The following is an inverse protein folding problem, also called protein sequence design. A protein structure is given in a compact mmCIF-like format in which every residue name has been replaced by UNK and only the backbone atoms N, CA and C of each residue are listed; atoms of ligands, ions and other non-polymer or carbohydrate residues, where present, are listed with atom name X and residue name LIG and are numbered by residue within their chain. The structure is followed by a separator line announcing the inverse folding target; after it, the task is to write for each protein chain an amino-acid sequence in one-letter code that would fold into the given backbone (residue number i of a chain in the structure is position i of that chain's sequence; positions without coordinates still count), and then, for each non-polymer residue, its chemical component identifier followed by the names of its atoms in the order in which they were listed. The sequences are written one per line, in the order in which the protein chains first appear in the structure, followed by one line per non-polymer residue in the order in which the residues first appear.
data_IF_278861116772
#
_entry.id   IF_278861116772
#
_cell.length_a   1.000
_cell.length_b   1.000
_cell.length_c   1.000
_cell.angle_alpha   90.00
_cell.angle_beta   90.00
_cell.angle_gamma   90.00
#
_symmetry.space_group_name_H-M   'P 1'
#
loop_
_entity.id
_entity.type
_entity.pdbx_description
1 polymer ?
#
# COMPACT_ATOMS: atom_id res chain seq x y z
N UNK A 1 -29.38 40.51 -1.97
CA UNK A 1 -27.79 40.60 -2.26
C UNK A 1 -27.75 39.95 -0.63
N UNK A 2 -26.99 38.81 -0.30
CA UNK A 2 -27.01 37.47 -0.65
C UNK A 2 -27.09 36.69 0.71
N UNK A 3 -27.96 35.81 0.43
CA UNK A 3 -28.28 35.07 1.91
C UNK A 3 -27.66 33.36 1.05
N UNK A 4 -27.37 33.56 0.34
CA UNK A 4 -27.69 32.10 -0.73
C UNK A 4 -26.49 31.16 -0.92
N UNK A 5 -25.54 31.28 0.12
CA UNK A 5 -23.71 30.15 -0.03
C UNK A 5 -23.81 29.47 0.65
N UNK A 6 -24.55 29.67 2.24
CA UNK A 6 -24.22 28.71 2.70
C UNK A 6 -25.73 27.74 3.60
N UNK A 7 -25.43 26.51 3.64
CA UNK A 7 -26.76 25.63 3.66
C UNK A 7 -25.70 24.91 4.87
N UNK A 8 -25.20 25.51 5.67
CA UNK A 8 -24.32 24.41 7.14
C UNK A 8 -24.38 25.30 8.25
N UNK A 9 -25.00 26.76 8.53
CA UNK A 9 -25.17 27.18 9.97
C UNK A 9 -26.62 27.79 10.67
N UNK A 10 -27.50 26.25 10.31
CA UNK A 10 -28.53 26.13 11.18
C UNK A 10 -29.41 24.81 11.68
N UNK A 11 -28.20 24.15 12.44
CA UNK A 11 -28.52 23.23 13.11
C UNK A 11 -27.72 22.89 14.13
N UNK A 12 -27.26 23.53 15.37
CA UNK A 12 -26.62 23.08 16.54
C UNK A 12 -26.49 21.39 16.64
N UNK A 13 -26.32 20.40 16.23
CA UNK A 13 -26.26 19.23 15.95
C UNK A 13 -24.39 19.31 16.15
N UNK A 14 -24.16 19.06 17.13
CA UNK A 14 -22.89 19.08 17.17
C UNK A 14 -22.23 17.56 16.66
N UNK A 15 -22.13 17.57 15.07
CA UNK A 15 -21.41 16.46 14.10
C UNK A 15 -20.61 15.60 15.04
N UNK A 16 -20.99 14.46 15.50
CA UNK A 16 -19.60 13.72 16.24
C UNK A 16 -18.59 13.55 15.31
N UNK A 17 -18.56 13.66 14.15
CA UNK A 17 -17.20 13.43 12.92
C UNK A 17 -16.44 14.96 13.38
N UNK A 18 -16.97 15.99 14.11
CA UNK A 18 -16.36 16.94 14.52
C UNK A 18 -15.40 16.89 15.65
N UNK A 19 -16.08 15.98 16.55
CA UNK A 19 -15.91 15.74 17.78
C UNK A 19 -14.71 14.27 17.79
N UNK A 20 -14.65 13.41 16.91
CA UNK A 20 -13.46 12.21 16.97
C UNK A 20 -13.42 12.21 15.31
N UNK A 21 -12.95 13.04 14.61
CA UNK A 21 -12.49 12.60 13.10
C UNK A 21 -12.34 11.03 12.93
N UNK A 22 -12.70 10.72 11.53
CA UNK A 22 -11.88 9.37 11.43
C UNK A 22 -10.22 9.32 11.41
N UNK A 23 -9.68 9.09 11.98
CA UNK A 23 -8.09 9.23 12.09
C UNK A 23 -7.63 7.94 11.14
N UNK A 24 -7.00 8.15 9.80
CA UNK A 24 -5.92 7.52 9.24
C UNK A 24 -6.24 6.37 8.29
N UNK A 25 -5.70 5.92 7.41
CA UNK A 25 -5.82 5.16 6.64
C UNK A 25 -4.77 3.91 7.32
N UNK A 26 -5.71 2.78 6.86
CA UNK A 26 -4.65 1.27 7.59
C UNK A 26 -4.67 0.56 6.20
N UNK A 27 -3.46 -0.14 6.08
CA UNK A 27 -3.20 -1.27 5.44
C UNK A 27 -3.39 -2.50 6.05
N UNK A 28 -4.34 -3.18 5.76
CA UNK A 28 -4.17 -4.79 6.93
C UNK A 28 -4.03 -6.05 6.12
N UNK A 29 -2.85 -6.75 6.35
CA UNK A 29 -2.42 -7.90 5.14
C UNK A 29 -2.74 -8.98 6.24
N UNK A 30 -3.51 -10.54 5.36
CA UNK A 30 -3.57 -11.20 6.15
C UNK A 30 -3.58 -12.49 5.49
N UNK A 31 -2.89 -14.03 5.61
CA UNK A 31 -2.52 -14.28 5.12
C UNK A 31 -2.37 -15.86 5.94
N UNK A 32 -2.32 -17.09 5.63
CA UNK A 32 -2.49 -17.91 5.29
C UNK A 32 -1.60 -18.95 4.41
N UNK A 33 -0.35 -19.19 4.47
CA UNK A 33 0.43 -19.91 4.00
C UNK A 33 0.87 -21.52 3.78
N UNK A 34 0.62 -22.40 3.08
CA UNK A 34 1.07 -23.83 3.08
C UNK A 34 2.30 -23.83 4.44
N UNK A 35 2.14 -25.34 4.66
CA UNK A 35 3.06 -25.76 5.87
C UNK A 35 4.53 -25.71 5.06
N UNK A 36 4.25 -26.44 3.76
CA UNK A 36 5.58 -26.65 3.09
C UNK A 36 5.96 -25.10 2.65
N UNK A 37 5.38 -24.46 1.95
CA UNK A 37 5.92 -23.21 1.95
C UNK A 37 6.14 -22.14 3.18
N UNK A 38 5.45 -22.28 4.17
CA UNK A 38 6.05 -21.52 5.41
C UNK A 38 7.41 -21.98 6.18
N UNK A 39 7.85 -23.44 5.97
CA UNK A 39 8.86 -24.06 6.30
C UNK A 39 10.35 -23.29 5.73
N UNK A 40 9.94 -22.74 4.62
CA UNK A 40 10.87 -21.90 3.79
C UNK A 40 11.31 -20.16 4.41
N UNK A 41 11.35 -20.41 5.97
CA UNK A 41 11.79 -19.55 6.41
C UNK A 41 10.92 -17.84 5.85
N UNK A 42 10.06 -17.54 5.32
CA UNK A 42 9.12 -16.20 4.99
C UNK A 42 9.52 -15.43 5.11
N UNK A 43 10.02 -14.04 4.14
CA UNK A 43 10.05 -12.41 4.67
C UNK A 43 9.17 -11.82 3.98
N UNK A 44 8.49 -10.78 4.29
CA UNK A 44 7.73 -10.31 3.65
C UNK A 44 7.88 -8.80 3.66
N UNK A 45 7.75 -8.03 2.47
CA UNK A 45 8.60 -7.04 1.82
C UNK A 45 7.09 -6.04 1.30
N UNK A 46 6.60 -5.20 2.51
CA UNK A 46 5.56 -4.17 2.38
C UNK A 46 5.92 -2.86 1.64
N UNK A 47 5.76 -2.44 0.54
CA UNK A 47 6.32 -1.04 -0.37
C UNK A 47 5.05 -0.38 -0.44
N UNK A 48 4.90 0.61 0.00
CA UNK A 48 3.75 1.88 -0.12
C UNK A 48 4.11 3.02 -0.39
N UNK A 49 3.62 3.56 -1.60
CA UNK A 49 3.44 4.44 -2.16
C UNK A 49 2.42 5.55 -1.67
N UNK A 50 2.72 6.91 -1.54
CA UNK A 50 1.82 8.10 -0.76
C UNK A 50 2.13 9.08 -1.94
N UNK A 51 0.54 9.51 -1.46
CA UNK A 51 0.13 10.75 -2.70
C UNK A 51 1.23 11.18 -2.74
N UNK A 52 2.27 11.73 -2.22
CA UNK A 52 3.26 12.68 -2.19
C UNK A 52 4.46 12.29 -2.95
N UNK A 53 4.59 11.21 -3.87
CA UNK A 53 5.30 10.40 -4.44
C UNK A 53 6.15 9.68 -3.81
N UNK A 54 6.46 10.39 -2.04
CA UNK A 54 7.48 9.01 -1.69
C UNK A 54 7.24 7.58 -1.59
N UNK A 55 7.98 7.21 -0.88
CA UNK A 55 7.73 5.63 -0.62
C UNK A 55 8.33 4.90 0.54
N UNK A 56 7.88 3.98 1.40
CA UNK A 56 8.05 3.44 2.58
C UNK A 56 8.45 1.75 2.11
N UNK A 57 9.38 1.07 2.85
CA UNK A 57 9.26 0.00 2.54
C UNK A 57 9.61 -0.79 4.24
N UNK A 58 8.71 -1.40 4.53
CA UNK A 58 8.43 -2.45 5.64
C UNK A 58 9.23 -3.59 5.36
N UNK A 59 9.92 -4.28 6.02
CA UNK A 59 10.78 -5.62 6.20
C UNK A 59 9.79 -6.21 7.58
N UNK A 60 9.15 -7.42 7.22
CA UNK A 60 8.67 -8.60 8.41
C UNK A 60 8.81 -9.49 7.72
N UNK A 61 9.28 -10.59 9.52
CA UNK A 61 9.87 -11.95 9.10
C UNK A 61 8.22 -12.69 9.46
N UNK A 62 7.95 -13.57 8.60
CA UNK A 62 6.77 -14.07 9.12
C UNK A 62 6.96 -15.37 10.12
N UNK A 63 6.52 -14.99 11.22
CA UNK A 63 6.72 -16.01 12.01
C UNK A 63 5.27 -16.67 12.17
N UNK A 64 4.73 -16.75 11.69
CA UNK A 64 3.54 -17.55 11.84
C UNK A 64 2.66 -18.06 10.56
N UNK A 65 2.58 -19.26 10.41
CA UNK A 65 1.89 -20.04 8.78
C UNK A 65 0.88 -18.76 8.81
N UNK A 66 -0.43 -18.78 9.64
CA UNK A 66 -1.54 -17.87 9.58
C UNK A 66 -1.78 -16.63 10.10
N UNK A 67 -1.31 -15.40 9.88
CA UNK A 67 -1.67 -14.29 10.35
C UNK A 67 -1.93 -12.90 10.26
N UNK A 68 -2.35 -11.83 10.58
CA UNK A 68 -2.50 -10.56 10.20
C UNK A 68 -1.58 -9.93 10.86
N UNK A 69 -1.18 -8.25 9.59
CA UNK A 69 -0.61 -7.21 10.45
C UNK A 69 -1.04 -5.88 9.82
N UNK A 70 -0.96 -4.94 10.60
CA UNK A 70 -1.81 -4.21 10.23
C UNK A 70 -0.94 -3.07 10.40
N UNK A 71 -0.62 -2.19 9.20
CA UNK A 71 -0.32 -0.84 9.42
C UNK A 71 -0.63 0.54 9.22
N UNK A 72 -0.83 1.00 10.09
CA UNK A 72 -1.53 2.43 10.50
C UNK A 72 -0.38 3.22 9.52
N UNK A 73 -1.43 4.31 9.33
CA UNK A 73 -1.26 5.58 8.24
C UNK A 73 -1.53 6.59 8.42
N UNK A 74 -1.52 7.63 9.67
CA UNK A 74 -1.96 8.77 10.47
C UNK A 74 -2.53 10.04 8.95
N UNK A 75 -3.77 10.22 9.01
CA UNK A 75 -4.18 11.21 8.63
C UNK A 75 -3.95 12.37 9.38
N UNK A 76 -3.25 12.87 9.95
CA UNK A 76 -2.93 14.29 10.59
C UNK A 76 -3.35 15.40 9.60
N UNK A 77 -4.58 16.03 9.81
CA UNK A 77 -5.35 16.99 8.77
C UNK A 77 -4.23 17.97 8.28
N UNK A 78 -2.93 17.35 9.21
CA UNK A 78 -1.94 18.99 8.88
C UNK A 78 -1.33 18.42 7.94
N UNK A 79 -0.34 17.06 7.54
CA UNK A 79 -0.21 16.73 6.43
C UNK A 79 -0.24 15.49 5.62
N UNK A 80 -1.16 15.89 5.41
CA UNK A 80 -1.42 15.22 3.72
C UNK A 80 -0.63 14.07 3.03
N UNK A 81 0.62 14.59 3.02
CA UNK A 81 1.49 13.26 2.40
C UNK A 81 1.63 12.35 2.99
N UNK A 82 0.85 11.52 4.18
CA UNK A 82 0.96 10.34 4.41
C UNK A 82 0.07 9.41 4.23
N UNK A 83 -0.77 9.99 3.13
CA UNK A 83 -1.65 9.50 2.91
C UNK A 83 -1.64 8.02 1.43
N UNK A 84 -2.14 6.88 1.49
CA UNK A 84 -1.84 6.22 0.78
C UNK A 84 -2.03 5.90 -0.57
N UNK A 85 -1.44 5.81 -1.34
CA UNK A 85 -2.00 5.99 -2.80
C UNK A 85 -1.88 4.70 -3.50
N UNK A 86 -1.05 3.68 -3.16
CA UNK A 86 -1.00 2.15 -3.73
C UNK A 86 -0.04 1.57 -2.74
N UNK A 87 0.04 0.17 -2.95
CA UNK A 87 0.88 -0.60 -2.11
C UNK A 87 1.08 -1.97 -2.79
N UNK A 88 2.28 -2.31 -2.76
CA UNK A 88 2.81 -4.04 -2.63
C UNK A 88 2.99 -4.66 -1.79
N UNK A 89 2.92 -6.27 -1.70
CA UNK A 89 3.54 -6.45 -0.81
C UNK A 89 4.21 -7.98 -1.46
N UNK A 90 5.46 -8.03 -1.53
CA UNK A 90 6.04 -9.31 -2.07
C UNK A 90 6.81 -10.18 -0.74
N UNK A 91 6.64 -11.46 -1.10
CA UNK A 91 6.93 -12.04 0.16
C UNK A 91 8.19 -13.53 -0.42
N UNK A 92 9.24 -13.64 0.32
CA UNK A 92 10.51 -14.18 -0.20
C UNK A 92 10.85 -15.29 0.60
N UNK A 93 11.54 -16.41 -0.12
CA UNK A 93 12.12 -17.67 0.65
C UNK A 93 13.42 -16.65 1.35
N UNK A 94 13.91 -17.70 2.05
CA UNK A 94 15.55 -17.65 2.32
C UNK A 94 16.35 -17.85 1.71
N UNK A 95 16.11 -18.40 0.35
CA UNK A 95 17.03 -18.41 -0.60
C UNK A 95 16.52 -17.05 -1.47
N UNK A 96 15.65 -16.11 -1.08
CA UNK A 96 15.83 -14.79 -1.95
C UNK A 96 14.54 -15.03 -3.20
N UNK A 97 14.10 -16.26 -3.07
CA UNK A 97 13.27 -16.74 -4.71
C UNK A 97 11.55 -15.53 -4.11
N UNK A 98 10.84 -15.48 -4.80
CA UNK A 98 9.28 -14.74 -4.48
C UNK A 98 8.27 -15.99 -4.64
N UNK A 99 7.66 -15.53 -3.56
CA UNK A 99 7.31 -17.21 -3.29
C UNK A 99 5.67 -16.03 -3.58
N UNK A 100 4.98 -15.29 -2.88
CA UNK A 100 3.75 -15.10 -3.85
C UNK A 100 4.00 -13.19 -3.46
N UNK A 101 2.78 -12.70 -4.22
CA UNK A 101 3.21 -10.92 -4.42
C UNK A 101 1.23 -10.79 -4.22
N UNK A 102 1.19 -9.51 -3.94
CA UNK A 102 0.04 -9.06 -3.94
C UNK A 102 0.14 -7.57 -3.86
N UNK A 103 -0.51 -7.18 -5.38
CA UNK A 103 -0.33 -5.78 -5.61
C UNK A 103 -1.77 -4.99 -5.31
N UNK A 104 -1.72 -3.59 -5.32
CA UNK A 104 -3.19 -3.17 -5.34
C UNK A 104 -3.32 -2.84 -6.77
N UNK A 105 -4.01 -2.98 -7.06
CA UNK A 105 -4.55 -2.65 -8.45
C UNK A 105 -4.07 -1.26 -9.02
N UNK A 106 -4.05 -0.24 -8.63
CA UNK A 106 -3.18 0.82 -8.76
C UNK A 106 -1.93 0.61 -9.01
N UNK A 107 -1.19 -0.45 -8.55
CA UNK A 107 0.14 -0.56 -8.77
C UNK A 107 0.30 -0.70 -10.35
N UNK A 108 1.77 0.35 -10.27
CA UNK A 108 2.44 0.23 -11.98
C UNK A 108 3.98 0.03 -11.15
N UNK A 109 4.95 -0.42 -12.01
CA UNK A 109 5.94 -0.18 -12.67
C UNK A 109 6.91 1.13 -12.40
N UNK A 110 7.53 2.01 -11.82
CA UNK A 110 7.95 3.01 -12.01
C UNK A 110 9.36 2.91 -12.75
N UNK A 111 9.15 3.76 -13.96
CA UNK A 111 10.04 3.87 -15.13
C UNK A 111 10.71 5.08 -14.48
N UNK A 112 12.05 4.80 -14.08
CA UNK A 112 13.38 5.68 -14.01
C UNK A 112 13.78 6.36 -15.25
N UNK A 113 13.24 7.21 -15.55
CA UNK A 113 13.97 7.71 -16.88
C UNK A 113 15.49 8.25 -16.24
N UNK A 114 16.65 8.04 -15.83
CA UNK A 114 17.39 8.67 -15.75
C UNK A 114 18.23 9.11 -17.34
N UNK A 115 18.43 10.64 -17.14
CA UNK A 115 18.90 11.24 -17.79
C UNK A 115 20.47 10.94 -18.61
N UNK A 116 19.90 10.18 -20.19
CA UNK A 116 21.19 9.63 -20.18
C UNK A 116 21.48 7.99 -19.92
N UNK A 117 20.15 7.58 -21.07
CA UNK A 117 20.58 6.40 -21.99
C UNK A 117 19.24 5.76 -22.18
N UNK A 118 19.67 4.96 -23.20
CA UNK A 118 18.57 4.72 -24.10
C UNK A 118 17.60 3.45 -23.40
N UNK A 119 15.98 4.00 -23.42
CA UNK A 119 14.80 3.04 -23.32
C UNK A 119 15.06 1.45 -24.24
N UNK A 120 15.62 0.33 -23.54
CA UNK A 120 15.34 -0.68 -23.69
C UNK A 120 13.78 -1.23 -22.89
N UNK A 121 12.78 -1.20 -23.65
CA UNK A 121 11.69 -2.22 -23.24
C UNK A 121 12.09 -2.86 -23.36
N UNK A 122 12.32 -4.23 -22.49
CA UNK A 122 12.28 -5.72 -22.61
C UNK A 122 10.93 -6.37 -22.00
N UNK A 123 9.98 -6.21 -22.94
CA UNK A 123 8.77 -7.74 -22.78
C UNK A 123 9.26 -8.86 -22.44
N UNK A 124 8.82 -8.87 -21.78
CA UNK A 124 9.17 -10.63 -21.32
C UNK A 124 7.51 -11.34 -21.16
N UNK A 125 6.72 -11.48 -21.87
CA UNK A 125 5.67 -12.43 -22.24
C UNK A 125 5.33 -12.67 -23.24
N UNK A 126 5.44 -12.85 -24.18
CA UNK A 126 5.03 -14.24 -25.49
C UNK A 126 5.54 -15.08 -25.87
N UNK A 127 5.54 -16.10 -25.32
CA UNK A 127 5.78 -17.73 -25.95
C UNK A 127 5.65 -18.28 -24.42
N UNK A 128 4.45 -19.09 -24.53
CA UNK A 128 4.32 -20.46 -25.66
C UNK A 128 2.78 -20.63 -25.59
N UNK A 129 1.93 -20.86 -26.50
CA UNK A 129 1.05 -21.91 -26.53
C UNK A 129 0.74 -21.66 -27.77
N UNK A 130 1.06 -22.76 -29.34
CA UNK A 130 1.26 -24.05 -29.33
C UNK A 130 2.09 -24.28 -29.92
#
# INVERSE_FOLDING_TARGET
MDRTYLASTHVGTPDPRQKHPPDGQTLSIAWDFPLSIFRENLDMVVTVRFWNNKQDVFCEKIERKRGNKVYKFQDDTIDKSKKILTYKIDVFNEDGCLVDQWKHQFWKELIEINKEDDIKIIDLDENQVF
#
